data_IF_850330549913
#
_entry.id   IF_850330549913
#
_cell.length_a   1.000
_cell.length_b   1.000
_cell.length_c   1.000
_cell.angle_alpha   90.00
_cell.angle_beta   90.00
_cell.angle_gamma   90.00
#
_symmetry.space_group_name_H-M   'P 1'
#
loop_
_entity.id
_entity.type
_entity.pdbx_description
1 polymer ?
#
# COMPACT_ATOMS: atom_id res chain seq x y z
N UNK A 1 3.68 -5.29 13.40
CA UNK A 1 3.27 -4.35 12.41
C UNK A 1 2.10 -5.35 11.80
N UNK A 2 0.83 -4.50 11.79
CA UNK A 2 -0.45 -4.69 11.24
C UNK A 2 -1.12 -4.02 9.70
N UNK A 3 -1.43 -5.15 8.43
CA UNK A 3 -1.78 -4.76 7.14
C UNK A 3 -2.95 -4.15 7.54
N UNK A 4 -3.21 -3.04 7.42
CA UNK A 4 -4.66 -2.80 7.36
C UNK A 4 -5.41 -2.74 5.65
N UNK A 5 -4.93 -2.52 4.97
CA UNK A 5 -5.06 -2.18 3.63
C UNK A 5 -4.20 -2.61 2.38
N UNK A 6 -4.49 -2.87 1.59
CA UNK A 6 -4.11 -3.31 0.43
C UNK A 6 -4.70 -2.73 -1.18
N UNK A 7 -3.92 -2.01 -2.16
CA UNK A 7 -4.16 -1.69 -3.48
C UNK A 7 -3.64 -2.17 -4.23
N UNK A 8 -3.73 -2.14 -5.38
CA UNK A 8 -3.09 -2.73 -6.56
C UNK A 8 -3.55 -2.40 -7.94
N UNK A 9 -2.94 -1.55 -8.92
CA UNK A 9 -2.82 -0.89 -10.07
C UNK A 9 -3.78 -1.82 -11.34
N UNK A 10 -4.07 -3.10 -10.73
CA UNK A 10 -4.68 -4.26 -12.09
C UNK A 10 -3.49 -4.30 -12.73
N UNK A 11 -2.27 -4.51 -12.72
CA UNK A 11 -1.57 -4.28 -14.14
C UNK A 11 -0.19 -5.59 -13.51
N UNK A 12 -0.07 -6.40 -14.08
CA UNK A 12 0.83 -7.70 -14.21
C UNK A 12 2.11 -7.03 -14.71
N UNK A 13 3.36 -7.55 -13.85
CA UNK A 13 4.44 -7.66 -14.30
C UNK A 13 5.94 -7.00 -13.99
N UNK A 14 6.71 -6.53 -13.86
CA UNK A 14 7.90 -5.58 -12.76
C UNK A 14 8.12 -4.92 -13.25
N UNK A 15 7.77 -4.10 -14.86
CA UNK A 15 7.54 -2.73 -15.16
C UNK A 15 6.07 -2.24 -14.57
N UNK A 16 5.00 -2.99 -14.53
CA UNK A 16 3.96 -2.27 -14.99
C UNK A 16 3.00 -2.57 -13.30
N UNK A 17 2.85 -3.39 -12.47
CA UNK A 17 2.49 -3.63 -11.01
C UNK A 17 2.93 -2.56 -10.09
N UNK A 18 2.21 -2.31 -9.50
CA UNK A 18 2.14 -1.38 -8.51
C UNK A 18 1.23 -1.80 -7.30
N UNK A 19 1.60 -2.04 -5.79
CA UNK A 19 0.92 -1.54 -5.01
C UNK A 19 0.89 -1.27 -3.99
N UNK A 20 -0.01 -0.70 -3.40
CA UNK A 20 0.54 0.21 -1.99
C UNK A 20 -0.47 -0.61 -0.70
N UNK A 21 0.56 -0.53 0.10
CA UNK A 21 -0.19 -1.16 1.34
C UNK A 21 0.16 0.28 2.54
N UNK A 22 -1.15 -0.14 3.27
CA UNK A 22 -1.43 0.17 4.83
C UNK A 22 -0.97 -0.10 5.88
N UNK A 23 -0.01 0.35 6.36
CA UNK A 23 0.35 -0.42 7.87
C UNK A 23 -0.02 -0.14 9.46
N UNK A 24 0.18 -0.29 10.17
CA UNK A 24 -0.13 0.88 11.53
C UNK A 24 0.90 -0.67 12.57
N UNK A 25 1.77 0.38 13.07
CA UNK A 25 2.40 -0.16 14.67
C UNK A 25 2.01 0.75 15.56
N UNK A 26 1.72 0.16 16.60
CA UNK A 26 1.53 1.02 17.77
C UNK A 26 0.50 2.20 17.46
N UNK A 27 1.37 3.45 17.34
CA UNK A 27 0.54 4.61 16.78
C UNK A 27 1.39 5.14 15.72
N UNK A 28 2.05 4.56 14.78
CA UNK A 28 2.85 4.68 13.57
C UNK A 28 2.04 3.88 13.02
N UNK A 29 2.07 4.82 11.72
CA UNK A 29 1.42 4.58 10.72
C UNK A 29 2.50 4.52 9.53
N UNK A 30 1.91 3.59 8.08
CA UNK A 30 3.63 3.54 7.92
C UNK A 30 2.62 3.04 6.53
N UNK A 31 3.01 3.80 5.38
CA UNK A 31 2.68 3.93 3.80
C UNK A 31 3.58 2.71 2.95
N UNK A 32 3.51 1.84 2.29
CA UNK A 32 4.57 1.21 1.22
C UNK A 32 4.16 1.30 0.22
N UNK A 33 4.43 1.71 -1.05
CA UNK A 33 4.50 1.72 -2.46
C UNK A 33 5.39 0.82 -3.01
N UNK A 34 4.82 0.10 -3.78
CA UNK A 34 6.06 -0.90 -4.38
C UNK A 34 5.70 -1.17 -5.76
N UNK A 35 6.71 -1.20 -6.52
CA UNK A 35 6.76 -1.20 -7.86
C UNK A 35 7.51 -2.33 -8.07
N UNK A 36 6.76 -2.89 -9.39
CA UNK A 36 7.28 -4.33 -9.95
C UNK A 36 6.97 -5.41 -9.24
N UNK A 37 6.08 -5.43 -8.34
CA UNK A 37 5.85 -7.01 -7.47
C UNK A 37 6.85 -7.25 -6.59
N UNK A 38 6.81 -8.39 -6.02
CA UNK A 38 7.60 -9.06 -5.03
C UNK A 38 8.89 -8.40 -5.04
N UNK A 39 9.30 -8.75 -6.09
CA UNK A 39 10.96 -8.19 -6.22
C UNK A 39 11.28 -6.62 -6.61
N UNK A 40 10.59 -6.00 -6.18
CA UNK A 40 10.70 -4.29 -6.84
C UNK A 40 10.64 -3.88 -6.26
N UNK A 41 10.77 -2.47 -6.38
CA UNK A 41 11.33 -1.14 -5.63
C UNK A 41 10.28 -0.63 -4.11
N UNK A 42 10.30 -0.74 -3.01
CA UNK A 42 9.54 0.02 -1.85
C UNK A 42 10.03 1.43 -1.92
N UNK A 43 8.98 2.24 -1.59
CA UNK A 43 9.37 3.68 -0.78
C UNK A 43 8.63 3.55 0.30
N UNK A 44 8.75 4.04 1.39
CA UNK A 44 8.21 3.59 2.91
C UNK A 44 7.85 5.23 3.27
N UNK A 45 6.87 5.38 3.92
CA UNK A 45 6.55 6.50 4.09
C UNK A 45 5.76 6.62 5.69
N UNK A 46 6.33 7.31 6.75
CA UNK A 46 5.83 6.97 7.86
C UNK A 46 5.12 8.74 8.58
N UNK A 47 3.86 7.65 9.55
CA UNK A 47 2.78 9.29 9.89
C UNK A 47 2.27 9.06 11.22
N UNK A 48 2.29 9.93 11.56
CA UNK A 48 1.84 10.10 13.29
C UNK A 48 0.25 9.67 13.52
N UNK A 49 -0.88 9.75 12.22
CA UNK A 49 -1.81 9.29 12.41
C UNK A 49 -2.61 8.99 10.73
N UNK A 50 -3.17 8.24 11.42
CA UNK A 50 -4.11 7.30 10.01
C UNK A 50 -4.57 8.24 8.91
N UNK A 51 -5.35 9.31 9.28
CA UNK A 51 -5.65 10.65 8.41
C UNK A 51 -4.64 10.45 7.62
N UNK A 52 -2.84 11.02 8.00
CA UNK A 52 -2.10 11.59 7.20
C UNK A 52 -1.91 10.36 6.47
N UNK A 53 -1.67 8.89 6.73
CA UNK A 53 -1.03 8.15 6.15
C UNK A 53 -2.30 8.07 4.87
N UNK A 54 -3.88 8.09 5.55
CA UNK A 54 -4.76 8.16 3.89
C UNK A 54 -4.22 9.52 2.84
N UNK A 55 -4.15 10.56 3.04
CA UNK A 55 -3.82 11.57 2.48
C UNK A 55 -2.83 10.97 1.26
N UNK A 56 -1.43 10.14 1.79
CA UNK A 56 -0.55 9.55 1.21
C UNK A 56 -1.31 8.77 0.02
N UNK A 57 -2.18 8.12 0.52
CA UNK A 57 -2.37 6.57 -0.30
C UNK A 57 -3.53 7.51 -1.15
N UNK A 58 -4.43 8.16 -0.67
CA UNK A 58 -5.16 8.59 -1.43
C UNK A 58 -4.21 9.50 -3.23
N UNK A 59 -3.26 10.01 -2.99
CA UNK A 59 -2.17 10.86 -3.52
C UNK A 59 -1.98 9.67 -4.94
N UNK A 60 -1.62 8.78 -3.48
CA UNK A 60 -0.92 7.35 -4.83
C UNK A 60 -1.51 6.80 -5.37
N UNK A 61 -3.19 6.66 -5.55
CA UNK A 61 -3.81 6.18 -5.93
C UNK A 61 -4.45 6.88 -6.86
N UNK A 62 -4.14 8.30 -7.38
CA UNK A 62 -4.60 9.59 -8.35
C UNK A 62 -3.61 8.85 -9.46
N UNK A 63 -2.28 7.99 -9.51
CA UNK A 63 -2.04 7.88 -10.72
C UNK A 63 -2.23 6.84 -11.53
N UNK A 64 -2.00 6.77 -12.81
CA UNK A 64 -2.61 6.36 -13.59
C UNK A 64 -2.84 4.64 -13.52
N UNK A 65 -4.01 3.98 -13.75
CA UNK A 65 -4.39 2.30 -13.16
C UNK A 65 -5.70 2.41 -13.06
N UNK A 66 -6.02 0.91 -12.73
CA UNK A 66 -7.20 0.67 -12.62
C UNK A 66 -7.10 -0.18 -10.97
N UNK A 67 -6.76 1.03 -10.09
CA UNK A 67 -6.51 0.73 -8.63
C UNK A 67 -7.67 0.19 -8.45
N UNK A 68 -7.68 -1.43 -7.36
CA UNK A 68 -8.36 -1.93 -6.77
C UNK A 68 -8.21 -2.14 -5.21
N UNK A 69 -9.25 -2.54 -4.20
CA UNK A 69 -8.70 -2.56 -2.70
C UNK A 69 -8.40 -4.38 -3.02
N UNK A 70 -7.58 -4.63 -2.33
CA UNK A 70 -7.43 -6.11 -2.04
C UNK A 70 -7.92 -6.52 -0.74
N UNK A 71 -8.48 -7.43 -0.45
CA UNK A 71 -8.78 -7.79 0.83
C UNK A 71 -7.66 -8.20 1.67
N UNK A 72 -7.60 -8.05 2.97
CA UNK A 72 -6.57 -8.13 3.79
C UNK A 72 -7.30 -9.54 4.44
N UNK A 73 -6.62 -10.22 4.64
CA UNK A 73 -7.30 -11.21 5.32
C UNK A 73 -6.27 -11.68 7.09
N UNK A 74 -7.19 -11.46 7.82
CA UNK A 74 -6.72 -11.41 9.53
C UNK A 74 -5.27 -12.65 9.31
N UNK A 75 -4.22 -12.83 10.20
CA UNK A 75 -3.61 -14.00 10.47
C UNK A 75 -4.29 -15.54 10.72
N UNK A 76 -4.42 -16.31 10.35
CA UNK A 76 -4.57 -17.78 10.33
C UNK A 76 -4.41 -18.10 11.72
N UNK A 77 -5.74 -18.73 12.48
CA UNK A 77 -5.76 -19.30 13.98
C UNK A 77 -5.07 -20.70 13.98
#
# INVERSE_FOLDING_TARGET
MEQRKHWWNGKWGRIARKDVYLRVSGDQWYVEQRAGGAEGVSHFFEYDSEEAALDTVRALLASPGDWRELSVRPPSR
#
